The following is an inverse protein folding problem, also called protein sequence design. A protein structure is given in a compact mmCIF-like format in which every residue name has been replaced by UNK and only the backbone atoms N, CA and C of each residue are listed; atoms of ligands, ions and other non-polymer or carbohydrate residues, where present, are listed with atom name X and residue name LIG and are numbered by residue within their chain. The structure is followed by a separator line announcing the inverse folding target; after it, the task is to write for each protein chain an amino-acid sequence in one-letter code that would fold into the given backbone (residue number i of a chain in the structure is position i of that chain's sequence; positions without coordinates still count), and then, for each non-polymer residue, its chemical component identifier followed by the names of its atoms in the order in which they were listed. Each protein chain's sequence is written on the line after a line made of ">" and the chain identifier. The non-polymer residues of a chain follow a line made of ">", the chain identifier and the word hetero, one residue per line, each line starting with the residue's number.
data_IF_763029216606
#
_entry.id   IF_763029216606
#
_cell.length_a   1.000
_cell.length_b   1.000
_cell.length_c   1.000
_cell.angle_alpha   90.00
_cell.angle_beta   90.00
_cell.angle_gamma   90.00
#
_symmetry.space_group_name_H-M   'P 1'
#
loop_
_entity.id
_entity.type
_entity.pdbx_description
1 polymer ?
#
# COMPACT_ATOMS: atom_id res chain seq x y z
N UNK A 1 30.13 -19.34 -15.31
CA UNK A 1 30.50 -17.80 -15.10
C UNK A 1 29.02 -17.68 -13.93
N UNK A 2 29.51 -17.95 -12.79
CA UNK A 2 28.22 -16.96 -11.41
C UNK A 2 27.65 -15.87 -11.99
N UNK A 3 26.41 -15.48 -12.49
CA UNK A 3 25.58 -14.90 -12.63
C UNK A 3 25.75 -14.21 -11.28
N UNK A 4 26.28 -13.88 -10.60
CA UNK A 4 26.22 -12.77 -9.37
C UNK A 4 24.76 -11.82 -9.65
N UNK A 5 24.01 -12.15 -9.40
CA UNK A 5 22.76 -11.41 -9.53
C UNK A 5 23.09 -10.06 -8.19
N UNK A 6 23.53 -8.99 -8.86
CA UNK A 6 23.45 -8.09 -8.18
C UNK A 6 22.38 -7.31 -7.08
N UNK A 7 22.82 -7.20 -6.24
CA UNK A 7 21.93 -6.53 -5.19
C UNK A 7 20.84 -5.54 -5.61
N UNK A 8 19.52 -5.69 -6.32
CA UNK A 8 18.69 -4.57 -6.42
C UNK A 8 18.36 -3.52 -5.93
N UNK A 9 18.98 -2.21 -6.85
CA UNK A 9 19.22 -0.95 -6.66
C UNK A 9 17.78 -0.69 -6.27
N UNK A 10 17.30 -0.43 -4.83
CA UNK A 10 15.93 0.14 -4.82
C UNK A 10 15.48 1.28 -5.29
N UNK A 11 16.60 1.73 -5.76
CA UNK A 11 16.50 3.18 -6.48
C UNK A 11 15.94 3.83 -7.59
N UNK A 12 14.79 4.38 -8.23
CA UNK A 12 14.53 4.29 -9.67
C UNK A 12 15.23 5.38 -10.02
N UNK A 13 15.66 6.82 -9.49
CA UNK A 13 16.07 7.75 -10.26
C UNK A 13 17.13 8.56 -8.72
N UNK A 14 18.21 9.11 -9.08
CA UNK A 14 18.85 9.83 -8.18
C UNK A 14 19.28 11.15 -8.39
N UNK A 15 18.33 12.08 -8.55
CA UNK A 15 18.38 13.85 -8.78
C UNK A 15 18.88 14.83 -7.80
N UNK A 16 20.38 14.85 -7.40
CA UNK A 16 20.86 15.75 -6.52
C UNK A 16 20.47 14.97 -5.67
N UNK A 17 20.09 15.25 -4.29
CA UNK A 17 19.52 15.06 -2.78
C UNK A 17 17.68 13.83 -2.61
N UNK A 18 17.41 14.01 -3.85
CA UNK A 18 16.32 13.63 -4.21
C UNK A 18 16.49 12.48 -4.82
N UNK A 19 16.25 11.07 -4.13
CA UNK A 19 15.67 10.10 -4.35
C UNK A 19 14.48 9.26 -4.55
N UNK A 20 13.94 8.79 -5.61
CA UNK A 20 12.87 8.29 -6.19
C UNK A 20 12.73 6.90 -5.81
N UNK A 21 12.35 6.07 -4.69
CA UNK A 21 12.33 4.91 -4.68
C UNK A 21 11.61 3.73 -5.70
N UNK A 22 11.77 2.58 -6.00
CA UNK A 22 10.71 1.93 -6.03
C UNK A 22 9.99 1.70 -5.08
N UNK A 23 9.93 1.62 -4.19
CA UNK A 23 8.37 1.87 -3.26
C UNK A 23 7.25 2.82 -3.71
N UNK A 24 7.75 3.89 -3.62
CA UNK A 24 7.02 5.01 -4.34
C UNK A 24 5.82 4.83 -5.75
N UNK A 25 7.13 4.53 -6.40
CA UNK A 25 6.29 3.92 -7.82
C UNK A 25 5.68 3.61 -8.13
N UNK A 26 6.13 1.78 -7.51
CA UNK A 26 5.31 0.42 -7.74
C UNK A 26 4.37 0.78 -6.87
N UNK A 27 3.80 1.37 -5.47
CA UNK A 27 2.60 1.91 -4.80
C UNK A 27 1.57 2.84 -5.38
N UNK A 28 2.23 3.53 -5.92
CA UNK A 28 1.61 4.65 -6.92
C UNK A 28 0.91 4.11 -7.69
N UNK A 29 1.52 3.22 -8.82
CA UNK A 29 0.79 2.17 -9.88
C UNK A 29 -0.24 1.74 -9.31
N UNK A 30 0.02 0.71 -8.08
CA UNK A 30 -1.15 0.36 -7.66
C UNK A 30 -2.30 0.70 -7.25
N UNK A 31 -2.12 1.93 -7.02
CA UNK A 31 -2.99 2.83 -6.48
C UNK A 31 -4.12 3.16 -7.29
N UNK A 32 -2.90 3.85 -8.40
CA UNK A 32 -3.91 4.17 -9.47
C UNK A 32 -4.81 3.07 -10.83
N UNK A 33 -3.89 1.99 -10.65
CA UNK A 33 -4.54 0.53 -11.08
C UNK A 33 -5.86 0.60 -10.23
N UNK A 34 -6.06 0.48 -9.11
CA UNK A 34 -7.44 0.03 -8.63
C UNK A 34 -8.78 1.48 -8.57
N UNK A 35 -7.65 2.56 -8.48
CA UNK A 35 -8.93 3.17 -8.59
C UNK A 35 -9.02 3.15 -10.39
N UNK A 36 -8.11 3.22 -11.23
CA UNK A 36 -9.04 2.90 -12.95
C UNK A 36 -10.40 1.85 -12.63
N UNK A 37 -9.70 0.96 -12.22
CA UNK A 37 -10.44 -0.42 -12.21
C UNK A 37 -12.03 -0.13 -12.02
N UNK A 38 -11.69 0.33 -10.64
CA UNK A 38 -12.80 0.47 -9.53
C UNK A 38 -13.93 1.64 -9.81
N UNK A 39 -13.40 2.56 -10.65
CA UNK A 39 -14.01 3.75 -11.32
C UNK A 39 -14.88 3.14 -12.70
N UNK A 40 -14.20 2.53 -12.97
CA UNK A 40 -14.70 1.65 -14.29
C UNK A 40 -15.81 0.63 -14.07
N UNK A 41 -15.64 -0.01 -12.85
CA UNK A 41 -16.67 -1.04 -12.42
C UNK A 41 -17.63 -0.04 -11.37
N UNK A 42 -17.53 1.20 -10.51
CA UNK A 42 -18.30 1.60 -10.10
C UNK A 42 -19.59 2.06 -11.33
N UNK A 43 -19.03 2.93 -12.46
CA UNK A 43 -20.07 2.81 -13.50
C UNK A 43 -20.64 2.16 -14.36
N UNK A 44 -20.62 0.95 -14.34
CA UNK A 44 -21.04 -0.10 -14.62
C UNK A 44 -22.21 -0.65 -14.00
N UNK A 45 -21.90 -0.02 -12.42
CA UNK A 45 -22.59 -0.60 -11.50
C UNK A 45 -23.87 0.54 -10.86
N UNK A 46 -23.50 1.79 -11.70
CA UNK A 46 -25.10 2.80 -11.69
C UNK A 46 -24.45 3.84 -10.86
N UNK A 47 -23.60 3.79 -10.38
CA UNK A 47 -22.69 4.90 -9.35
C UNK A 47 -22.08 6.22 -10.23
N UNK A 48 -22.17 7.42 -9.71
CA UNK A 48 -21.53 8.36 -10.68
C UNK A 48 -20.24 8.65 -10.87
N UNK A 49 -19.78 8.83 -11.96
CA UNK A 49 -17.97 7.91 -12.74
C UNK A 49 -17.03 8.62 -10.99
N UNK A 50 -17.21 10.05 -10.88
CA UNK A 50 -16.57 10.72 -9.90
C UNK A 50 -16.30 10.02 -8.93
N UNK A 51 -17.75 9.37 -7.97
CA UNK A 51 -17.89 8.69 -6.94
C UNK A 51 -16.97 8.17 -6.10
N UNK A 52 -15.99 7.46 -7.07
CA UNK A 52 -14.47 6.18 -6.54
C UNK A 52 -13.72 7.59 -6.42
N UNK A 53 -13.45 8.12 -7.08
CA UNK A 53 -12.59 9.40 -6.98
C UNK A 53 -12.62 10.04 -6.06
N UNK A 54 -13.49 11.05 -6.11
CA UNK A 54 -14.29 11.69 -4.76
C UNK A 54 -13.31 11.01 -3.79
N UNK A 55 -14.29 9.51 -3.35
CA UNK A 55 -13.94 8.94 -2.40
C UNK A 55 -12.33 8.64 -1.94
N UNK A 56 -11.56 8.72 -2.93
CA UNK A 56 -10.00 8.09 -2.93
C UNK A 56 -9.46 9.47 -2.71
N UNK A 57 -9.82 10.63 -3.23
CA UNK A 57 -9.38 12.15 -2.46
C UNK A 57 -9.30 12.25 -1.23
N UNK A 58 -10.54 12.05 -0.68
CA UNK A 58 -10.30 12.34 1.26
C UNK A 58 -9.94 10.97 1.58
N UNK A 59 -10.04 9.84 1.34
CA UNK A 59 -9.48 8.44 2.06
C UNK A 59 -8.24 8.20 1.66
N UNK A 60 -7.42 8.52 0.97
CA UNK A 60 -6.07 8.14 0.56
C UNK A 60 -5.18 9.47 1.66
N UNK A 61 -5.49 10.74 1.74
CA UNK A 61 -4.78 11.64 2.63
C UNK A 61 -5.27 11.37 4.02
N UNK A 62 -6.33 10.82 4.52
CA UNK A 62 -7.04 10.94 6.09
C UNK A 62 -6.18 9.52 6.06
N UNK A 63 -6.20 8.53 5.31
CA UNK A 63 -5.54 7.48 5.36
C UNK A 63 -3.65 7.15 5.83
N UNK A 64 -3.36 8.09 5.29
CA UNK A 64 -1.96 8.26 5.35
C UNK A 64 -1.90 9.22 6.96
N UNK A 65 -2.79 10.29 7.37
CA UNK A 65 -2.74 10.55 8.15
C UNK A 65 -2.75 9.74 9.50
N UNK A 66 -3.71 9.24 9.20
CA UNK A 66 -4.01 7.92 10.47
C UNK A 66 -3.01 6.92 10.45
N UNK A 67 -2.24 6.67 9.68
CA UNK A 67 -1.42 5.75 9.45
C UNK A 67 -0.36 6.11 10.00
N UNK A 68 0.20 7.41 9.75
CA UNK A 68 0.97 8.34 11.08
C UNK A 68 0.69 8.34 12.45
N UNK A 69 -0.77 8.72 12.67
CA UNK A 69 -0.76 9.10 13.82
C UNK A 69 -0.92 7.71 14.52
N UNK A 70 -1.43 6.43 14.22
CA UNK A 70 -1.74 5.32 15.06
C UNK A 70 -0.09 4.85 14.87
N UNK A 71 1.09 4.90 14.49
CA UNK A 71 1.90 4.68 14.28
C UNK A 71 2.96 5.37 15.86
N UNK A 72 2.76 6.60 15.71
CA UNK A 72 3.28 7.79 16.83
C UNK A 72 2.85 7.29 18.21
N UNK A 73 1.46 7.20 17.91
CA UNK A 73 0.57 6.46 18.83
C UNK A 73 1.19 5.26 19.53
N UNK A 74 1.98 4.32 18.63
CA UNK A 74 2.43 2.65 18.85
C UNK A 74 3.52 3.37 19.97
N UNK A 75 4.11 4.00 19.42
CA UNK A 75 6.03 4.62 19.54
C UNK A 75 5.88 5.73 20.38
N UNK A 76 4.48 6.17 21.90
CA UNK A 76 4.61 6.94 21.95
C UNK A 76 5.98 7.69 23.18
N UNK A 77 6.06 6.64 23.68
CA UNK A 77 7.39 7.00 24.25
C UNK A 77 8.46 7.99 23.91
N UNK A 78 8.64 7.57 22.26
CA UNK A 78 9.72 8.18 21.62
C UNK A 78 9.26 9.65 20.93
N UNK A 79 8.15 9.77 20.59
CA UNK A 79 7.52 10.74 20.27
C UNK A 79 6.86 12.00 21.50
N UNK A 80 7.18 11.56 22.70
CA UNK A 80 7.07 12.47 24.14
C UNK A 80 7.82 13.30 23.65
N UNK A 81 9.18 12.58 23.97
CA UNK A 81 10.57 13.27 23.65
C UNK A 81 10.79 14.13 22.42
N UNK A 82 10.52 13.45 21.55
CA UNK A 82 10.54 14.11 20.09
C UNK A 82 9.33 14.97 19.60
N UNK A 83 8.41 15.40 19.74
CA UNK A 83 7.52 15.94 19.08
C UNK A 83 7.49 16.99 18.05
N UNK A 84 8.74 17.21 17.63
CA UNK A 84 8.77 17.89 16.04
C UNK A 84 8.87 17.13 15.15
N UNK A 85 9.08 15.32 15.44
CA UNK A 85 9.58 14.36 14.58
C UNK A 85 7.88 13.68 13.96
N UNK A 86 6.90 14.24 15.02
CA UNK A 86 5.54 13.51 14.34
C UNK A 86 4.89 13.83 13.38
N UNK A 87 5.19 15.07 12.77
CA UNK A 87 4.63 15.14 11.53
C UNK A 87 6.14 14.88 10.19
N UNK A 88 7.21 14.53 10.41
CA UNK A 88 8.38 14.01 9.84
C UNK A 88 8.14 12.67 8.68
N UNK A 89 6.97 12.53 8.33
CA UNK A 89 6.53 11.12 7.93
C UNK A 89 7.77 10.89 6.27
N UNK A 90 8.95 11.88 6.22
CA UNK A 90 9.55 11.39 5.30
C UNK A 90 10.51 10.75 5.91
N UNK A 91 10.63 10.46 7.06
CA UNK A 91 11.93 9.71 8.48
C UNK A 91 11.28 8.07 8.40
N UNK A 92 9.93 7.88 7.60
CA UNK A 92 9.14 6.79 7.64
C UNK A 92 8.36 6.67 9.01
N UNK A 93 7.97 5.62 9.84
CA UNK A 93 6.93 5.40 10.80
C UNK A 93 5.35 5.59 10.28
N UNK A 94 5.42 4.47 9.50
CA UNK A 94 3.53 4.74 9.18
C UNK A 94 3.24 3.22 9.58
N UNK A 95 1.91 2.48 9.96
CA UNK A 95 1.74 1.60 10.29
C UNK A 95 0.34 1.23 9.14
N UNK A 96 0.13 0.54 9.10
CA UNK A 96 -1.17 0.01 7.74
C UNK A 96 -2.47 0.08 8.86
N UNK A 97 -2.21 0.02 9.91
CA UNK A 97 -3.74 -0.20 10.93
C UNK A 97 -4.67 0.92 10.90
N UNK A 98 -3.44 2.27 11.27
CA UNK A 98 -4.36 3.36 11.01
C UNK A 98 -4.73 3.93 9.92
N UNK A 99 -3.82 3.32 8.89
CA UNK A 99 -4.61 3.90 7.25
C UNK A 99 -5.67 3.29 6.78
N UNK A 100 -5.98 1.54 7.67
CA UNK A 100 -6.93 1.09 7.47
C UNK A 100 -8.36 1.56 7.97
N UNK A 101 -8.30 2.44 9.33
CA UNK A 101 -8.89 2.45 10.17
C UNK A 101 -9.79 4.09 9.58
N UNK A 102 -8.83 5.16 9.47
CA UNK A 102 -8.68 6.06 9.04
C UNK A 102 -9.57 6.02 7.32
N UNK A 103 -8.89 5.30 7.08
CA UNK A 103 -9.55 5.64 5.09
C UNK A 103 -10.46 4.83 5.16
N UNK A 104 -10.96 3.46 5.94
CA UNK A 104 -12.10 3.21 6.32
C UNK A 104 -13.68 3.64 6.89
N UNK A 105 -12.80 4.66 7.82
CA UNK A 105 -13.71 5.18 7.96
C UNK A 105 -14.40 6.49 7.58
N UNK A 106 -13.34 7.08 6.85
CA UNK A 106 -13.62 8.17 5.87
C UNK A 106 -14.49 7.68 4.41
N UNK A 107 -14.05 6.36 4.05
CA UNK A 107 -15.09 5.74 3.38
C UNK A 107 -16.73 5.35 3.15
N UNK A 108 -16.54 5.29 5.18
CA UNK A 108 -18.23 4.88 5.62
C UNK A 108 -18.67 6.58 6.12
N UNK A 109 -18.04 7.41 6.40
CA UNK A 109 -18.85 8.90 6.42
C UNK A 109 -18.80 9.33 4.91
N UNK A 110 -18.22 8.86 4.13
CA UNK A 110 -18.58 9.89 2.58
C UNK A 110 -19.52 9.27 2.04
N UNK A 111 -19.64 7.68 1.89
CA UNK A 111 -20.69 7.19 1.34
C UNK A 111 -22.05 7.36 2.23
N UNK A 112 -22.38 7.49 3.27
CA UNK A 112 -23.26 7.80 4.29
C UNK A 112 -24.00 9.13 3.43
N UNK A 113 -22.72 10.20 3.63
CA UNK A 113 -22.62 11.27 3.19
C UNK A 113 -23.76 11.58 1.82
N UNK A 114 -23.53 10.68 1.18
CA UNK A 114 -24.13 10.59 -0.50
C UNK A 114 -24.71 9.81 -0.67
N UNK A 115 -25.30 9.32 0.60
CA UNK A 115 -26.38 8.43 0.63
C UNK A 115 -26.47 6.90 -0.79
N UNK A 116 -24.66 6.71 -0.62
CA UNK A 116 -24.46 5.53 -1.50
C UNK A 116 -24.52 4.07 -0.47
N UNK A 117 -24.79 2.79 -0.88
CA UNK A 117 -24.29 2.32 -0.75
C UNK A 117 -22.84 1.71 0.17
N UNK A 118 -22.77 1.36 1.43
CA UNK A 118 -21.48 1.18 1.58
C UNK A 118 -20.77 -0.10 1.18
N UNK A 119 -22.15 -1.65 0.93
CA UNK A 119 -21.78 -3.07 0.41
C UNK A 119 -21.62 -3.04 -0.46
N UNK A 120 -22.10 -1.82 -1.66
CA UNK A 120 -22.00 -1.80 -3.08
C UNK A 120 -20.70 -1.08 -3.19
N UNK A 121 -20.25 -0.43 -2.48
CA UNK A 121 -18.73 0.19 -2.70
C UNK A 121 -17.46 -0.92 -2.29
N UNK A 122 -17.94 -1.17 -0.93
CA UNK A 122 -16.87 -2.27 -0.83
C UNK A 122 -16.92 -3.50 -1.70
N UNK A 123 -18.36 -3.95 -2.56
CA UNK A 123 -17.82 -5.18 -3.60
C UNK A 123 -16.86 -4.25 -4.53
N UNK A 124 -17.36 -3.14 -5.06
CA UNK A 124 -16.58 -2.57 -5.74
C UNK A 124 -14.91 -2.63 -5.59
N UNK A 125 -14.57 -2.32 -4.45
CA UNK A 125 -13.28 -1.75 -4.29
C UNK A 125 -12.64 -3.38 -3.41
N UNK A 126 -13.41 -4.07 -3.15
CA UNK A 126 -12.37 -5.16 -2.62
C UNK A 126 -11.38 -6.07 -3.44
N UNK A 127 -11.75 -6.59 -4.70
CA UNK A 127 -11.06 -7.26 -5.91
C UNK A 127 -9.73 -6.11 -6.45
N UNK A 128 -10.01 -4.76 -6.48
CA UNK A 128 -9.09 -3.83 -7.07
C UNK A 128 -8.30 -3.39 -5.95
N UNK A 129 -8.63 -3.77 -4.92
CA UNK A 129 -7.74 -3.39 -3.82
C UNK A 129 -6.75 -4.30 -3.21
N UNK A 130 -7.28 -5.73 -3.18
CA UNK A 130 -6.18 -6.75 -3.59
C UNK A 130 -5.39 -7.00 -4.73
N UNK A 131 -5.87 -6.12 -5.76
CA UNK A 131 -4.54 -6.27 -6.90
C UNK A 131 -3.70 -5.27 -6.75
N UNK A 132 -3.77 -4.07 -5.88
CA UNK A 132 -3.06 -2.91 -5.27
C UNK A 132 -1.83 -3.56 -4.11
N UNK A 133 -2.67 -4.08 -3.60
CA UNK A 133 -1.58 -5.01 -2.52
C UNK A 133 -0.62 -5.98 -3.08
N UNK A 134 -1.31 -6.95 -4.35
CA UNK A 134 -0.58 -7.98 -5.21
C UNK A 134 0.94 -7.40 -5.60
N UNK A 135 0.25 -5.87 -6.15
CA UNK A 135 1.01 -5.31 -6.85
C UNK A 135 2.37 -4.52 -5.66
N UNK A 136 2.05 -4.13 -4.97
CA UNK A 136 2.46 -3.74 -3.56
C UNK A 136 4.02 -5.02 -3.08
N UNK A 137 3.54 -5.89 -3.33
CA UNK A 137 4.59 -6.76 -2.79
C UNK A 137 5.67 -7.05 -3.59
N UNK A 138 5.65 -6.32 -4.99
CA UNK A 138 7.15 -6.63 -6.14
C UNK A 138 7.46 -5.26 -5.14
N UNK A 139 7.50 -4.57 -4.32
CA UNK A 139 8.05 -3.35 -3.61
C UNK A 139 9.05 -4.35 -2.47
N UNK A 140 8.22 -5.48 -1.72
CA UNK A 140 9.28 -6.15 -0.99
C UNK A 140 10.64 -6.47 -1.60
N UNK A 141 10.09 -7.25 -2.98
CA UNK A 141 11.15 -7.95 -3.74
C UNK A 141 12.00 -6.84 -4.36
N UNK A 142 11.75 -5.45 -4.31
CA UNK A 142 13.01 -4.97 -5.16
C UNK A 142 13.76 -4.27 -3.51
N UNK A 143 13.15 -4.19 -2.50
CA UNK A 143 13.67 -4.04 -1.07
C UNK A 143 14.69 -4.82 -0.74
N UNK A 144 14.31 -6.13 -1.19
CA UNK A 144 14.53 -7.41 -0.33
C UNK A 144 14.44 -7.66 1.00
N UNK A 145 12.93 -7.08 1.89
CA UNK A 145 12.05 -7.18 2.96
C UNK A 145 10.85 -8.23 2.70
N UNK A 146 10.50 -8.46 3.98
CA UNK A 146 9.40 -9.37 4.16
C UNK A 146 9.82 -10.77 3.11
N UNK A 147 10.98 -11.44 3.22
CA UNK A 147 11.21 -12.87 2.69
C UNK A 147 10.67 -13.64 4.08
N UNK A 148 10.72 -15.08 3.48
CA UNK A 148 10.55 -15.72 4.56
C UNK A 148 12.12 -16.46 5.29
N UNK A 149 11.81 -17.70 6.02
CA UNK A 149 13.35 -17.17 7.04
C UNK A 149 14.05 -18.57 6.01
N UNK A 150 15.92 -18.66 6.23
CA UNK A 150 16.14 -19.86 5.24
C UNK A 150 15.37 -21.76 5.59
N UNK A 151 15.49 -21.68 4.55
CA UNK A 151 14.83 -23.22 4.85
C UNK A 151 16.00 -23.87 3.42
N UNK A 152 15.68 -25.73 4.47
CA UNK A 152 16.55 -26.57 3.39
C UNK A 152 16.12 -27.11 1.95
N UNK A 153 16.68 -27.24 0.85
CA UNK A 153 16.42 -27.51 -0.41
C UNK A 153 15.40 -28.64 -0.44
N UNK A 154 15.95 -30.06 0.66
CA UNK A 154 14.75 -31.16 1.06
C UNK A 154 13.23 -30.72 0.98
N UNK A 155 13.64 -29.41 2.14
CA UNK A 155 11.99 -28.73 2.11
C UNK A 155 11.03 -27.97 0.74
N UNK A 156 11.66 -27.54 -0.02
CA UNK A 156 11.15 -27.35 -1.15
C UNK A 156 11.54 -28.20 -2.20
N UNK A 157 11.59 -29.12 -2.17
CA UNK A 157 11.37 -30.20 -2.91
C UNK A 157 10.27 -30.88 -2.84
N UNK A 158 9.81 -30.82 -1.70
CA UNK A 158 8.84 -31.55 -1.11
C UNK A 158 7.39 -30.04 -1.22
N UNK A 159 7.69 -29.25 -1.75
CA UNK A 159 6.91 -28.68 -2.34
C UNK A 159 6.57 -28.66 -3.89
N UNK A 160 5.08 -28.87 -4.41
CA UNK A 160 4.97 -28.78 -6.04
C UNK A 160 5.46 -27.15 -6.72
N UNK A 161 6.75 -26.78 -6.04
CA UNK A 161 7.45 -25.82 -6.86
C UNK A 161 8.28 -26.54 -8.30
N UNK A 162 8.54 -25.74 -9.27
CA UNK A 162 8.74 -26.17 -10.58
C UNK A 162 10.11 -25.70 -10.50
N UNK A 163 11.22 -26.95 -10.43
CA UNK A 163 12.82 -27.33 -10.45
C UNK A 163 13.62 -25.73 -10.72
N UNK A 164 12.64 -24.86 -11.50
CA UNK A 164 14.47 -23.54 -12.08
C UNK A 164 13.90 -22.89 -10.24
N UNK A 165 12.87 -22.98 -9.81
CA UNK A 165 12.69 -22.25 -8.31
C UNK A 165 13.30 -22.76 -7.40
N UNK A 166 13.75 -24.30 -7.27
CA UNK A 166 14.78 -24.65 -6.45
C UNK A 166 16.18 -25.07 -6.22
#
# INVERSE_FOLDING_TARGET
>A
MGFVLGVLNPHVVEIGSVVIHWYGVIIAAGILAALQLSTKEAKKKGLEEDTIIDMALWAIPIGLLGARLYYVLFELGYYLQNPGQILAIWNGGIAIYGGLIAGGGTLYWYAKKKGTSLALVLDILAPNVLLAQSIGRWVNFMNQEAHGGPVTRQFLENLYLPEFII
#
